data_IF_010166027347
#
_entry.id   IF_010166027347
#
_cell.length_a   1.000
_cell.length_b   1.000
_cell.length_c   1.000
_cell.angle_alpha   90.00
_cell.angle_beta   90.00
_cell.angle_gamma   90.00
#
_symmetry.space_group_name_H-M   'P 1'
#
loop_
_entity.id
_entity.type
_entity.pdbx_description
1 polymer ?
#
# COMPACT_ATOMS: atom_id res chain seq x y z
N UNK A 1 47.57 -18.82 55.60
CA UNK A 1 47.44 -19.87 56.57
C UNK A 1 46.66 -21.09 55.69
N UNK A 2 47.55 -22.13 55.71
CA UNK A 2 47.35 -23.58 54.93
C UNK A 2 45.61 -23.57 55.44
N UNK A 3 45.09 -24.73 54.35
CA UNK A 3 45.13 -26.13 53.88
C UNK A 3 43.91 -26.62 52.79
N UNK A 4 44.94 -27.50 52.38
CA UNK A 4 44.72 -28.18 51.20
C UNK A 4 43.35 -28.87 51.73
N UNK A 5 41.93 -29.30 51.16
CA UNK A 5 41.82 -30.88 51.06
C UNK A 5 40.84 -31.19 49.56
N UNK A 6 40.86 -32.12 49.35
CA UNK A 6 40.22 -32.68 48.00
C UNK A 6 39.02 -33.60 48.57
N UNK A 7 37.93 -33.76 47.87
CA UNK A 7 37.02 -35.04 47.88
C UNK A 7 36.53 -34.89 46.78
N UNK A 8 36.69 -36.15 46.41
CA UNK A 8 36.08 -37.40 45.05
C UNK A 8 34.86 -37.78 45.13
N UNK A 9 34.04 -36.74 44.37
CA UNK A 9 32.83 -37.96 44.14
C UNK A 9 32.21 -37.65 42.72
N UNK A 10 32.33 -38.91 41.85
CA UNK A 10 31.61 -39.06 40.57
C UNK A 10 31.72 -40.57 41.65
N UNK A 11 30.27 -41.16 40.26
CA UNK A 11 29.56 -40.57 39.08
C UNK A 11 28.06 -40.67 39.73
N UNK A 12 26.93 -40.35 38.63
CA UNK A 12 25.38 -40.82 38.42
C UNK A 12 25.02 -40.00 37.67
N UNK A 13 24.91 -41.04 36.36
CA UNK A 13 23.66 -40.43 34.79
C UNK A 13 22.86 -40.09 35.67
N UNK A 14 22.50 -38.93 34.92
CA UNK A 14 20.93 -38.39 34.83
C UNK A 14 20.57 -38.10 33.13
N UNK A 15 19.81 -38.97 32.87
CA UNK A 15 19.03 -38.97 31.53
C UNK A 15 19.49 -37.92 30.32
N UNK A 16 20.51 -38.14 29.37
CA UNK A 16 20.31 -37.14 28.54
C UNK A 16 18.63 -37.31 28.05
N UNK A 17 18.00 -36.01 28.11
CA UNK A 17 16.56 -36.25 27.33
C UNK A 17 17.50 -35.93 25.70
N UNK A 18 17.70 -36.77 25.22
CA UNK A 18 17.15 -36.52 24.03
C UNK A 18 16.38 -35.62 23.36
N UNK A 19 16.48 -34.53 23.61
CA UNK A 19 15.54 -33.56 22.78
C UNK A 19 15.07 -33.98 21.54
N UNK A 20 14.34 -34.79 20.68
CA UNK A 20 14.06 -35.03 19.68
C UNK A 20 14.08 -33.65 18.40
N UNK A 21 14.57 -33.04 17.76
CA UNK A 21 14.62 -32.01 17.24
C UNK A 21 13.34 -31.32 16.51
N UNK A 22 12.97 -30.43 17.00
CA UNK A 22 12.06 -29.85 17.20
C UNK A 22 11.81 -29.72 15.67
N UNK A 23 10.93 -30.17 14.92
CA UNK A 23 10.81 -30.41 13.59
C UNK A 23 10.46 -28.16 13.21
N UNK A 24 11.20 -27.66 12.77
CA UNK A 24 10.99 -26.26 12.67
C UNK A 24 10.05 -26.56 11.51
N UNK A 25 8.70 -25.81 12.42
CA UNK A 25 7.57 -25.73 11.82
C UNK A 25 7.77 -25.06 10.16
N UNK A 26 7.67 -25.21 9.13
CA UNK A 26 7.94 -24.61 7.67
C UNK A 26 7.10 -23.57 7.71
N UNK A 27 7.73 -22.52 8.23
CA UNK A 27 7.18 -21.00 8.26
C UNK A 27 6.28 -20.84 7.28
N UNK A 28 4.69 -20.61 8.05
CA UNK A 28 3.68 -20.71 6.81
C UNK A 28 4.11 -19.40 5.62
N UNK A 29 4.32 -19.70 4.31
CA UNK A 29 4.76 -19.16 3.77
C UNK A 29 3.95 -17.64 3.85
N UNK A 30 4.06 -16.53 4.14
CA UNK A 30 3.60 -15.45 3.85
C UNK A 30 3.68 -14.42 2.85
N UNK A 31 2.25 -14.35 2.84
CA UNK A 31 1.57 -14.66 1.39
C UNK A 31 1.87 -13.44 0.73
N UNK A 32 2.78 -13.13 -0.48
CA UNK A 32 3.52 -12.06 -1.39
C UNK A 32 2.48 -11.41 -1.46
N UNK A 33 2.20 -10.36 -1.17
CA UNK A 33 1.68 -9.20 -1.79
C UNK A 33 1.89 -8.71 -2.71
N UNK A 34 1.33 -8.34 -4.12
CA UNK A 34 1.52 -8.06 -5.08
C UNK A 34 1.44 -6.88 -5.63
N UNK A 35 1.34 -5.52 -5.77
CA UNK A 35 0.93 -4.21 -6.05
C UNK A 35 0.90 -4.22 -7.43
N UNK A 36 0.08 -3.27 -8.06
CA UNK A 36 -0.50 -3.23 -9.58
C UNK A 36 -0.66 -1.95 -9.61
N UNK A 37 -0.59 -1.26 -10.92
CA UNK A 37 -0.62 0.45 -10.75
C UNK A 37 -2.39 0.55 -10.24
N UNK A 38 -2.16 1.69 -9.82
CA UNK A 38 -3.46 2.26 -9.44
C UNK A 38 -4.63 2.78 -11.03
N UNK A 39 -5.81 2.05 -11.19
CA UNK A 39 -6.69 2.64 -11.84
C UNK A 39 -7.40 3.96 -11.57
N UNK A 40 -7.68 4.65 -12.45
CA UNK A 40 -8.20 5.85 -12.38
C UNK A 40 -9.71 5.79 -13.42
N UNK A 41 -10.56 6.25 -12.53
CA UNK A 41 -12.45 6.21 -12.59
C UNK A 41 -12.35 7.47 -12.45
N UNK A 42 -12.83 8.48 -13.49
CA UNK A 42 -13.63 9.45 -13.79
C UNK A 42 -15.41 9.80 -13.61
N UNK A 43 -15.60 10.21 -12.34
CA UNK A 43 -16.92 9.97 -12.52
C UNK A 43 -17.83 11.39 -13.49
N UNK A 44 -17.29 12.07 -13.80
CA UNK A 44 -17.77 13.22 -15.02
C UNK A 44 -16.60 13.43 -15.92
N UNK A 45 -17.37 13.43 -16.88
CA UNK A 45 -16.70 13.73 -18.24
C UNK A 45 -15.38 15.05 -18.19
N UNK A 46 -14.48 15.20 -18.33
CA UNK A 46 -13.47 16.27 -18.52
C UNK A 46 -12.85 16.11 -19.58
N UNK A 47 -11.78 17.04 -19.91
CA UNK A 47 -11.59 17.06 -21.29
C UNK A 47 -10.16 15.40 -21.16
N UNK A 48 -9.92 14.83 -22.56
CA UNK A 48 -8.72 14.02 -22.18
C UNK A 48 -7.77 14.13 -22.00
N UNK A 49 -7.27 15.35 -22.21
CA UNK A 49 -5.60 15.74 -22.00
C UNK A 49 -5.86 15.67 -20.64
N UNK A 50 -6.26 16.31 -19.53
CA UNK A 50 -6.77 15.93 -18.46
C UNK A 50 -6.27 15.15 -17.68
N UNK A 51 -7.90 14.21 -17.97
CA UNK A 51 -7.44 12.78 -17.67
C UNK A 51 -5.77 12.15 -18.30
N UNK A 52 -5.87 12.33 -19.30
CA UNK A 52 -4.24 11.88 -19.51
C UNK A 52 -3.46 12.22 -18.30
N UNK A 53 -2.97 13.82 -18.06
CA UNK A 53 -2.26 13.60 -17.48
C UNK A 53 -2.18 13.45 -16.30
N UNK A 54 -3.67 13.57 -15.58
CA UNK A 54 -3.76 12.42 -14.34
C UNK A 54 -3.46 11.00 -13.94
N UNK A 55 -3.89 10.46 -14.97
CA UNK A 55 -3.42 8.96 -15.10
C UNK A 55 -1.60 8.86 -15.23
N UNK A 56 -0.74 9.92 -16.01
CA UNK A 56 0.55 9.78 -15.91
C UNK A 56 0.78 10.21 -15.06
N UNK A 57 0.53 11.09 -13.86
CA UNK A 57 0.98 11.42 -12.66
C UNK A 57 0.95 10.44 -11.60
N UNK A 58 -0.25 9.53 -11.72
CA UNK A 58 -0.38 8.55 -11.18
C UNK A 58 0.44 7.12 -11.15
N UNK A 59 0.69 7.00 -12.68
CA UNK A 59 1.18 5.93 -12.67
C UNK A 59 3.17 6.47 -12.68
N UNK A 60 3.17 7.36 -12.58
CA UNK A 60 4.94 7.56 -12.04
C UNK A 60 4.90 7.69 -10.67
N UNK A 61 4.44 8.29 -10.40
CA UNK A 61 4.26 8.25 -8.70
C UNK A 61 3.91 6.84 -8.39
N UNK A 62 3.22 6.00 -8.68
CA UNK A 62 3.55 4.20 -8.31
C UNK A 62 4.74 3.18 -8.66
N UNK A 63 5.01 3.59 -9.88
CA UNK A 63 6.18 3.73 -10.32
C UNK A 63 7.65 4.10 -9.69
N UNK A 64 7.69 5.10 -8.89
CA UNK A 64 8.71 5.41 -7.95
C UNK A 64 8.33 5.13 -6.79
N UNK A 65 7.20 4.09 -6.38
CA UNK A 65 7.14 3.02 -4.80
C UNK A 65 6.58 4.20 -3.77
N UNK A 66 5.85 5.24 -4.45
CA UNK A 66 5.31 6.23 -3.39
C UNK A 66 3.79 5.37 -3.02
N UNK A 67 3.35 5.81 -1.56
CA UNK A 67 2.41 4.98 -0.99
C UNK A 67 0.88 5.40 -1.86
N UNK A 68 -0.11 5.06 -1.45
CA UNK A 68 -1.86 5.35 -2.07
C UNK A 68 -2.02 6.93 -1.76
N UNK A 69 -2.00 7.10 -0.14
CA UNK A 69 -1.67 8.51 0.05
C UNK A 69 -0.84 9.47 -0.51
N UNK A 70 0.31 9.46 -0.88
CA UNK A 70 1.11 10.02 -1.64
C UNK A 70 0.56 10.31 -3.30
N UNK A 71 0.17 9.26 -3.99
CA UNK A 71 0.00 9.02 -4.97
C UNK A 71 -1.80 10.43 -5.12
N UNK A 72 -2.51 10.01 -3.94
CA UNK A 72 -3.43 10.87 -4.50
C UNK A 72 -3.48 12.06 -4.43
N UNK A 73 -2.48 12.72 -3.11
CA UNK A 73 -1.67 13.99 -3.11
C UNK A 73 -1.34 14.41 -4.19
N UNK A 74 -0.49 13.71 -5.52
CA UNK A 74 -0.05 14.20 -6.06
C UNK A 74 -0.84 14.51 -7.21
N UNK A 75 -2.16 13.39 -7.68
CA UNK A 75 -3.00 13.43 -8.78
C UNK A 75 -3.60 15.03 -7.92
N UNK A 76 -3.77 14.88 -6.66
CA UNK A 76 -4.68 16.52 -6.64
C UNK A 76 -4.08 17.98 -6.95
N UNK A 77 -2.89 17.65 -6.40
CA UNK A 77 -2.20 18.36 -6.77
C UNK A 77 -1.96 18.77 -8.24
N UNK A 78 -2.10 18.07 -8.77
CA UNK A 78 -1.99 17.99 -10.66
C UNK A 78 -3.42 18.73 -11.20
N UNK A 79 -4.54 18.25 -10.60
CA UNK A 79 -5.57 18.48 -10.73
C UNK A 79 -5.79 19.85 -10.55
N UNK A 80 -5.41 20.25 -9.30
CA UNK A 80 -5.43 21.97 -9.24
C UNK A 80 -4.55 22.99 -9.74
N UNK A 81 -3.05 22.00 -10.36
CA UNK A 81 -2.52 23.13 -10.92
C UNK A 81 -3.51 23.41 -12.04
N UNK A 82 -3.81 22.41 -12.85
CA UNK A 82 -4.70 22.56 -14.17
C UNK A 82 -6.22 23.42 -13.96
N UNK A 83 -6.12 23.93 -12.45
CA UNK A 83 -7.55 24.63 -12.30
C UNK A 83 -9.01 24.11 -11.94
N UNK A 84 -8.63 22.75 -11.33
CA UNK A 84 -9.45 21.68 -11.27
C UNK A 84 -9.78 21.40 -9.85
N UNK A 85 -10.44 21.22 -8.80
CA UNK A 85 -10.84 20.97 -7.14
C UNK A 85 -11.17 19.60 -7.61
N UNK A 86 -10.80 18.51 -7.39
CA UNK A 86 -10.43 17.55 -7.04
C UNK A 86 -10.76 16.51 -6.08
N UNK A 87 -12.22 15.82 -5.66
CA UNK A 87 -12.46 14.63 -4.61
C UNK A 87 -12.60 13.56 -5.60
N UNK A 88 -11.08 12.48 -4.58
CA UNK A 88 -10.61 11.45 -4.30
C UNK A 88 -11.24 10.45 -3.51
N UNK A 89 -11.99 8.95 -4.50
CA UNK A 89 -12.57 8.34 -3.62
C UNK A 89 -11.23 7.41 -3.68
N UNK A 90 -11.09 6.33 -2.76
CA UNK A 90 -10.22 5.76 -2.66
C UNK A 90 -10.35 3.87 -2.45
N UNK A 91 -10.86 2.95 -3.38
CA UNK A 91 -11.14 1.88 -3.04
C UNK A 91 -9.44 1.24 -3.40
N UNK A 92 -9.14 0.11 -2.24
CA UNK A 92 -8.26 -0.98 -2.99
C UNK A 92 -9.14 -2.53 -3.04
N UNK A 93 -8.52 -3.06 -3.99
CA UNK A 93 -8.99 -4.14 -4.29
C UNK A 93 -8.14 -5.30 -4.38
N UNK A 94 -8.07 -6.20 -3.54
CA UNK A 94 -7.67 -7.24 -3.54
C UNK A 94 -8.18 -8.82 -4.23
N UNK A 95 -7.12 -9.66 -4.62
CA UNK A 95 -7.21 -10.68 -5.16
C UNK A 95 -6.38 -11.70 -5.10
N UNK A 96 -6.84 -12.67 -4.40
CA UNK A 96 -5.99 -14.19 -4.26
C UNK A 96 -5.87 -14.92 -5.34
N UNK A 97 -6.62 -15.21 -6.44
CA UNK A 97 -6.74 -16.36 -7.28
C UNK A 97 -6.48 -15.90 -8.98
N UNK A 98 -5.81 -14.89 -9.05
CA UNK A 98 -5.43 -14.49 -10.33
C UNK A 98 -4.34 -15.71 -10.97
N UNK A 99 -4.84 -16.03 -11.73
CA UNK A 99 -3.91 -17.55 -12.78
C UNK A 99 -2.61 -16.93 -12.92
N UNK A 100 -2.42 -16.00 -13.13
CA UNK A 100 -1.16 -15.07 -13.48
C UNK A 100 0.07 -15.30 -12.67
N UNK A 101 -0.87 -15.31 -11.16
CA UNK A 101 0.21 -15.04 -10.03
C UNK A 101 -0.21 -16.55 -8.36
N UNK A 102 0.19 -17.06 -9.22
CA UNK A 102 0.14 -18.49 -8.44
C UNK A 102 0.80 -18.16 -6.52
N UNK A 103 -0.11 -18.03 -5.61
CA UNK A 103 -0.28 -18.14 -4.68
C UNK A 103 0.23 -16.85 -3.75
N UNK A 104 -0.21 -15.89 -4.71
CA UNK A 104 0.25 -14.40 -4.36
C UNK A 104 -1.18 -13.73 -4.01
N UNK A 105 -1.06 -12.50 -3.12
CA UNK A 105 -2.33 -12.25 -3.28
C UNK A 105 -1.71 -10.58 -4.10
N UNK A 106 -2.88 -10.41 -4.89
CA UNK A 106 -2.61 -9.05 -5.56
C UNK A 106 -3.49 -8.24 -5.26
N UNK A 107 -2.80 -6.79 -5.20
CA UNK A 107 -3.70 -5.73 -5.18
C UNK A 107 -3.54 -4.51 -6.37
N UNK A 108 -4.68 -4.24 -6.14
CA UNK A 108 -4.55 -2.29 -7.02
C UNK A 108 -5.60 -1.77 -6.29
N UNK A 109 -5.33 -0.20 -6.44
CA UNK A 109 -6.17 0.57 -5.80
C UNK A 109 -7.18 1.55 -6.95
N UNK A 110 -8.16 1.35 -6.59
CA UNK A 110 -9.18 2.61 -7.72
C UNK A 110 -9.41 3.71 -6.88
N UNK A 111 -8.98 4.09 -7.69
CA UNK A 111 -9.20 5.80 -7.52
C UNK A 111 -10.58 6.23 -8.63
N UNK A 112 -11.36 6.72 -7.64
CA UNK A 112 -12.68 7.70 -8.04
C UNK A 112 -12.78 9.22 -7.92
N UNK A 113 -12.29 9.54 -9.29
CA UNK A 113 -12.34 11.06 -9.43
C UNK A 113 -13.40 11.87 -9.75
N UNK A 114 -13.91 12.72 -9.16
CA UNK A 114 -14.78 13.70 -9.60
C UNK A 114 -13.94 15.01 -9.42
N UNK A 115 -14.05 15.82 -10.30
CA UNK A 115 -13.35 17.08 -10.62
C UNK A 115 -14.26 18.33 -11.11
N UNK A 116 -13.92 19.50 -10.49
CA UNK A 116 -14.76 20.85 -10.15
C UNK A 116 -13.82 21.88 -10.56
N UNK A 117 -14.56 22.74 -12.27
CA UNK A 117 -13.93 23.79 -12.46
C UNK A 117 -13.71 24.76 -11.51
N UNK A 118 -12.06 25.10 -10.63
CA UNK A 118 -12.69 26.43 -10.49
C UNK A 118 -13.41 27.66 -10.99
N UNK A 119 -13.14 27.65 -12.13
CA UNK A 119 -13.86 28.71 -12.60
C UNK A 119 -15.43 29.06 -12.73
N UNK A 120 -15.66 27.57 -12.63
CA UNK A 120 -17.42 27.74 -12.38
C UNK A 120 -18.11 28.43 -10.89
N UNK A 121 -17.03 28.14 -9.89
CA UNK A 121 -17.30 28.89 -9.08
C UNK A 121 -17.53 30.63 -8.46
N UNK A 122 -16.78 31.02 -9.13
CA UNK A 122 -16.54 32.49 -9.35
C UNK A 122 -18.11 32.90 -10.09
N UNK A 123 -18.86 32.60 -11.06
CA UNK A 123 -19.89 33.76 -11.55
C UNK A 123 -21.24 33.22 -10.33
N UNK A 124 -21.39 32.51 -9.34
CA UNK A 124 -22.72 32.86 -8.38
C UNK A 124 -22.55 34.01 -7.09
N UNK A 125 -21.59 34.53 -6.90
CA UNK A 125 -20.96 35.38 -6.24
C UNK A 125 -21.81 36.98 -6.48
N UNK A 126 -21.59 36.87 -8.28
CA UNK A 126 -21.83 38.21 -8.47
C UNK A 126 -23.61 39.00 -8.49
N UNK A 127 -24.43 37.58 -8.37
CA UNK A 127 -26.38 37.50 -8.54
C UNK A 127 -27.04 37.88 -7.18
N UNK A 128 -26.21 38.00 -6.26
CA UNK A 128 -26.92 38.10 -4.92
C UNK A 128 -27.16 39.39 -4.01
N UNK A 129 -26.39 40.44 -5.26
CA UNK A 129 -26.73 41.91 -5.04
C UNK A 129 -27.17 42.55 -5.58
N UNK A 130 -28.26 42.57 -6.18
CA UNK A 130 -29.11 43.26 -6.80
C UNK A 130 -30.98 43.09 -6.62
#
# INVERSE_FOLDING_TARGET
>A
MTYDLFVSGTPRERGRVDREPVARRAGSPTPVLRRFPPVLQFLTSHSPDVEGQLRAVSLEAYRRGKTLEDICSEVYNQAFSLGYEATIGVQEVYSSSMPSFPGQTVMSALLLIDLQSNWDSGGQSLRRAG
#
